data_IF_330550970430
#
_entry.id   IF_330550970430
#
_cell.length_a   1.000
_cell.length_b   1.000
_cell.length_c   1.000
_cell.angle_alpha   90.00
_cell.angle_beta   90.00
_cell.angle_gamma   90.00
#
_symmetry.space_group_name_H-M   'P 1'
#
loop_
_entity.id
_entity.type
_entity.pdbx_description
1 polymer ?
#
# COMPACT_ATOMS: atom_id res chain seq x y z
N UNK A 1 -1.05 38.24 12.30
CA UNK A 1 -0.24 37.16 12.30
C UNK A 1 -1.00 35.70 11.35
N UNK A 2 -0.22 34.99 10.39
CA UNK A 2 -1.05 33.81 9.94
C UNK A 2 -0.95 32.52 10.93
N UNK A 3 -2.11 31.89 11.83
CA UNK A 3 -2.41 30.59 12.03
C UNK A 3 -2.05 29.65 11.39
N UNK A 4 -1.33 28.63 11.44
CA UNK A 4 -1.01 27.37 10.46
C UNK A 4 -1.81 26.37 11.45
N UNK A 5 -3.09 26.03 11.51
CA UNK A 5 -3.79 24.58 12.11
C UNK A 5 -3.61 23.30 11.44
N UNK A 6 -3.04 22.38 11.94
CA UNK A 6 -3.28 20.97 11.68
C UNK A 6 -4.23 20.34 12.16
N UNK A 7 -4.81 19.33 11.46
CA UNK A 7 -5.83 18.29 11.65
C UNK A 7 -5.38 16.95 12.09
N UNK A 8 -4.60 16.18 13.42
CA UNK A 8 -4.21 14.98 13.01
C UNK A 8 -5.22 14.19 13.35
N UNK A 9 -6.62 14.34 13.54
CA UNK A 9 -7.39 13.49 13.24
C UNK A 9 -7.47 13.18 11.77
N UNK A 10 -7.80 13.83 10.92
CA UNK A 10 -8.10 13.99 10.09
C UNK A 10 -7.14 13.24 9.30
N UNK A 11 -5.41 13.13 9.61
CA UNK A 11 -4.32 12.22 8.93
C UNK A 11 -4.32 10.90 9.66
N UNK A 12 -4.87 11.06 10.67
CA UNK A 12 -5.03 9.99 11.48
C UNK A 12 -6.16 8.82 10.74
N UNK A 13 -7.21 9.18 10.43
CA UNK A 13 -8.75 8.96 9.61
C UNK A 13 -8.02 8.69 8.29
N UNK A 14 -7.12 9.45 7.54
CA UNK A 14 -6.80 8.99 6.27
C UNK A 14 -5.63 7.85 6.12
N UNK A 15 -4.75 7.90 7.21
CA UNK A 15 -3.71 6.72 7.35
C UNK A 15 -4.83 5.47 7.45
N UNK A 16 -5.51 5.22 8.44
CA UNK A 16 -6.61 4.64 8.51
C UNK A 16 -7.08 3.40 7.43
N UNK A 17 -7.96 4.92 6.53
CA UNK A 17 -8.37 4.36 4.97
C UNK A 17 -7.33 3.91 4.25
N UNK A 18 -5.96 4.34 3.97
CA UNK A 18 -5.31 4.09 3.43
C UNK A 18 -4.44 2.70 3.74
N UNK A 19 -4.62 2.01 5.36
CA UNK A 19 -4.20 0.67 5.59
C UNK A 19 -5.54 -0.40 5.39
N UNK A 20 -6.82 0.22 4.90
CA UNK A 20 -7.75 -0.48 4.75
C UNK A 20 -7.61 -0.90 3.18
N UNK A 21 -7.38 0.33 2.36
CA UNK A 21 -6.97 -0.15 0.98
C UNK A 21 -5.69 -1.09 0.30
N UNK A 22 -4.69 -0.80 1.06
CA UNK A 22 -3.49 -2.05 1.08
C UNK A 22 -4.21 -2.94 2.28
N UNK A 23 -4.90 -3.57 2.42
CA UNK A 23 -5.66 -5.08 3.05
C UNK A 23 -6.32 -5.04 1.61
N UNK A 24 -7.48 -4.26 0.90
CA UNK A 24 -7.98 -5.26 0.19
C UNK A 24 -6.77 -5.09 -1.23
N UNK A 25 -6.21 -4.55 -1.47
CA UNK A 25 -4.89 -4.48 -2.10
C UNK A 25 -4.35 -5.88 -2.18
N UNK A 26 -3.66 -6.08 -0.92
CA UNK A 26 -2.79 -7.41 -0.22
C UNK A 26 -3.85 -8.89 -0.85
N UNK A 27 -5.16 -8.76 -0.43
CA UNK A 27 -6.03 -10.21 -0.70
C UNK A 27 -6.08 -10.18 -2.16
N UNK A 28 -6.66 -8.74 -3.28
CA UNK A 28 -6.90 -9.19 -4.57
C UNK A 28 -4.91 -9.69 -5.14
N UNK A 29 -4.21 -9.07 -5.03
CA UNK A 29 -2.88 -9.76 -5.25
C UNK A 29 -2.62 -11.49 -4.40
N UNK A 30 -3.17 -11.33 -3.55
CA UNK A 30 -3.22 -12.99 -3.60
C UNK A 30 -4.30 -13.91 -3.98
N UNK A 31 -5.33 -13.36 -4.62
CA UNK A 31 -6.34 -13.84 -5.35
C UNK A 31 -6.28 -13.92 -6.98
N UNK A 32 -4.92 -13.06 -7.52
CA UNK A 32 -4.37 -12.98 -8.62
C UNK A 32 -3.25 -14.12 -9.08
N UNK A 33 -2.88 -14.88 -7.72
CA UNK A 33 -1.54 -15.45 -7.91
C UNK A 33 -2.12 -17.23 -8.54
N UNK A 34 -3.11 -17.47 -8.28
CA UNK A 34 -3.24 -18.81 -8.76
C UNK A 34 -4.17 -18.83 -10.38
N UNK A 35 -5.14 -17.61 -10.51
CA UNK A 35 -4.83 -17.60 -12.39
C UNK A 35 -4.10 -17.25 -12.92
N UNK A 36 -3.27 -16.29 -12.65
CA UNK A 36 -1.79 -16.02 -13.65
C UNK A 36 -0.61 -16.87 -13.41
N UNK A 37 -0.68 -17.65 -12.54
CA UNK A 37 0.67 -18.74 -12.24
C UNK A 37 -0.01 -20.49 -13.25
N UNK A 38 -1.48 -19.86 -13.22
CA UNK A 38 -1.86 -21.63 -13.62
C UNK A 38 -2.29 -21.69 -15.01
N UNK A 39 -1.44 -20.96 -16.25
CA UNK A 39 -1.71 -21.32 -17.28
C UNK A 39 -1.10 -22.12 -18.22
N UNK A 40 -2.17 -23.04 -18.95
CA UNK A 40 -1.31 -24.05 -19.19
C UNK A 40 -0.91 -23.88 -20.58
N UNK A 41 0.38 -24.57 -20.95
CA UNK A 41 1.20 -24.96 -21.83
C UNK A 41 -0.21 -25.78 -22.94
N UNK A 42 -0.13 -25.11 -24.61
CA UNK A 42 -1.11 -25.92 -25.47
C UNK A 42 0.32 -26.48 -25.80
N UNK A 43 -0.16 -27.94 -26.63
CA UNK A 43 0.88 -28.65 -27.18
C UNK A 43 1.97 -28.37 -28.32
N UNK A 44 1.78 -27.40 -28.42
CA UNK A 44 2.72 -26.87 -29.52
C UNK A 44 3.76 -25.99 -28.56
N UNK A 45 4.88 -25.88 -29.94
CA UNK A 45 6.11 -25.13 -29.14
C UNK A 45 6.14 -23.64 -28.93
N UNK A 46 5.17 -22.69 -29.65
CA UNK A 46 4.75 -21.33 -29.67
C UNK A 46 3.60 -21.42 -28.41
N UNK A 47 2.61 -22.00 -27.96
CA UNK A 47 2.08 -21.73 -26.96
C UNK A 47 2.70 -22.03 -25.32
N UNK A 48 4.08 -22.83 -25.66
CA UNK A 48 4.55 -23.28 -24.45
C UNK A 48 5.34 -22.34 -24.37
N UNK A 49 6.11 -21.37 -25.23
CA UNK A 49 6.98 -20.33 -24.85
C UNK A 49 6.04 -19.03 -24.76
N UNK A 50 4.71 -19.00 -25.10
CA UNK A 50 3.73 -17.91 -24.29
C UNK A 50 3.32 -18.11 -23.48
N UNK A 51 3.05 -19.40 -22.77
CA UNK A 51 3.00 -19.77 -21.51
C UNK A 51 3.97 -19.67 -20.46
N UNK A 52 5.12 -19.61 -20.66
CA UNK A 52 6.02 -19.92 -19.77
C UNK A 52 6.48 -17.63 -19.82
N UNK A 53 6.24 -17.10 -21.08
CA UNK A 53 6.24 -15.30 -20.92
C UNK A 53 5.54 -15.04 -19.70
N UNK A 54 3.83 -15.73 -20.05
CA UNK A 54 3.16 -15.46 -19.16
C UNK A 54 2.99 -15.88 -17.86
N UNK A 55 4.27 -16.71 -16.77
CA UNK A 55 4.55 -17.07 -16.18
C UNK A 55 5.44 -16.68 -15.76
N UNK A 56 6.22 -15.78 -16.30
CA UNK A 56 7.60 -15.13 -15.54
C UNK A 56 7.06 -13.81 -16.12
N UNK A 57 5.72 -12.84 -16.30
CA UNK A 57 5.26 -11.80 -15.88
C UNK A 57 4.43 -11.70 -14.72
N UNK A 58 3.66 -13.20 -14.51
CA UNK A 58 3.16 -13.40 -13.20
C UNK A 58 4.34 -13.54 -11.95
N UNK A 59 5.00 -13.78 -11.98
CA UNK A 59 6.08 -14.16 -10.86
C UNK A 59 6.55 -12.07 -10.66
N UNK A 60 6.88 -11.70 -11.80
CA UNK A 60 7.09 -10.00 -11.95
C UNK A 60 6.22 -9.10 -11.27
N UNK A 61 5.26 -9.86 -11.24
CA UNK A 61 4.03 -8.71 -10.90
C UNK A 61 3.58 -9.03 -9.70
N UNK A 62 3.96 -10.30 -9.10
CA UNK A 62 4.18 -10.79 -7.73
C UNK A 62 5.27 -10.24 -6.92
N UNK A 63 6.42 -10.21 -7.44
CA UNK A 63 7.18 -9.41 -6.82
C UNK A 63 7.60 -7.95 -6.74
N UNK A 64 6.64 -7.08 -7.46
CA UNK A 64 6.52 -5.79 -7.54
C UNK A 64 5.18 -5.06 -6.87
N UNK A 65 4.43 -6.36 -6.57
CA UNK A 65 3.24 -6.19 -5.79
C UNK A 65 3.76 -6.02 -4.70
N UNK A 66 4.46 -7.21 -3.84
CA UNK A 66 4.74 -7.30 -2.64
C UNK A 66 5.93 -6.25 -2.19
N UNK A 67 6.86 -5.69 -3.10
CA UNK A 67 7.43 -4.06 -2.87
C UNK A 67 6.56 -3.27 -3.22
N UNK A 68 5.66 -2.91 -3.47
CA UNK A 68 4.45 -1.70 -4.13
C UNK A 68 3.90 -1.91 -2.18
N UNK A 69 3.50 -3.07 -1.43
CA UNK A 69 3.03 -3.15 -0.08
C UNK A 69 3.36 -2.60 0.36
N UNK A 70 5.21 -3.47 0.89
CA UNK A 70 5.84 -2.54 1.60
C UNK A 70 6.31 -1.15 1.67
N UNK A 71 6.31 -0.46 0.57
CA UNK A 71 6.57 1.08 0.48
C UNK A 71 5.25 1.76 0.74
N UNK A 72 3.79 1.33 0.67
CA UNK A 72 2.75 1.77 1.22
C UNK A 72 1.97 1.35 2.90
N UNK A 73 2.93 0.13 3.20
CA UNK A 73 2.84 0.24 4.72
C UNK A 73 3.53 1.32 4.99
N UNK A 74 4.92 1.67 4.99
CA UNK A 74 6.09 2.63 5.30
C UNK A 74 4.86 4.45 5.20
N UNK A 75 4.78 4.07 4.43
CA UNK A 75 3.62 5.64 3.87
C UNK A 75 2.80 5.47 4.80
N UNK A 76 1.72 4.67 5.23
CA UNK A 76 0.97 4.40 6.51
C UNK A 76 1.32 4.33 7.46
N UNK A 77 2.65 4.13 8.20
CA UNK A 77 2.88 4.24 9.02
C UNK A 77 3.87 5.37 9.07
N UNK A 78 4.25 6.26 8.14
CA UNK A 78 5.16 7.82 8.32
C UNK A 78 3.67 8.81 8.45
N UNK A 79 2.95 8.45 7.91
CA UNK A 79 1.37 9.65 7.96
C UNK A 79 0.98 9.38 9.40
N UNK A 80 0.71 8.10 10.32
CA UNK A 80 0.74 8.04 11.57
C UNK A 80 1.37 8.63 12.81
N UNK A 81 2.83 8.35 12.44
CA UNK A 81 3.46 9.17 12.81
C UNK A 81 3.43 10.43 13.06
N UNK A 82 3.49 10.91 11.94
CA UNK A 82 3.23 12.46 11.62
C UNK A 82 1.82 13.02 12.22
N UNK A 83 0.71 12.55 12.15
CA UNK A 83 -0.20 12.67 13.06
C UNK A 83 0.08 13.08 14.00
N UNK A 84 0.55 11.69 14.81
CA UNK A 84 1.01 11.81 16.55
C UNK A 84 1.99 12.79 16.68
N UNK A 85 2.76 13.18 15.81
CA UNK A 85 3.41 14.63 15.87
C UNK A 85 2.88 15.91 15.95
N UNK A 86 1.55 15.42 15.08
CA UNK A 86 1.00 17.27 15.70
C UNK A 86 -0.12 16.82 16.06
N UNK A 87 -0.17 16.16 16.48
CA UNK A 87 -1.19 16.02 17.64
C UNK A 87 -0.81 16.51 19.04
N UNK A 88 0.78 15.85 19.20
CA UNK A 88 1.94 16.46 20.52
C UNK A 88 1.98 17.83 20.38
N UNK A 89 2.42 18.68 19.17
CA UNK A 89 2.73 19.92 19.25
C UNK A 89 1.72 20.88 19.30
N UNK A 90 0.25 20.06 18.92
CA UNK A 90 -0.85 20.55 19.27
C UNK A 90 -1.26 21.06 20.67
N UNK A 91 -1.39 20.04 21.41
CA UNK A 91 -1.82 19.94 23.04
C UNK A 91 -0.31 20.58 23.32
N UNK A 92 0.71 21.10 22.96
CA UNK A 92 1.19 21.54 23.75
C UNK A 92 1.25 22.95 23.31
N UNK A 93 1.30 23.38 22.06
CA UNK A 93 0.80 24.97 22.21
C UNK A 93 -0.42 25.42 22.54
N UNK A 94 -1.29 24.42 22.56
CA UNK A 94 -3.02 24.94 23.12
C UNK A 94 -2.55 24.97 25.02
N UNK A 95 -1.72 24.53 25.77
CA UNK A 95 -1.21 24.42 27.26
C UNK A 95 -0.34 25.65 27.24
N UNK A 96 0.40 25.91 26.50
CA UNK A 96 1.60 27.41 25.70
C UNK A 96 0.45 28.62 26.41
N UNK A 97 -0.02 28.41 25.08
CA UNK A 97 -1.69 29.47 24.72
C UNK A 97 -2.66 30.05 25.72
N UNK A 98 -2.89 29.14 26.67
CA UNK A 98 -3.38 29.28 27.64
C UNK A 98 -3.51 29.78 29.10
#
# INVERSE_FOLDING_TARGET
MSFVTTQPETLAAAAGTLQGIGSTMSAQNAAATAPTTGVPAAADEVSALTAAQFAAHAQMYQAVSAQAQEVHEMFVNTLGMSSGSYAATEAANAIAAG
#
